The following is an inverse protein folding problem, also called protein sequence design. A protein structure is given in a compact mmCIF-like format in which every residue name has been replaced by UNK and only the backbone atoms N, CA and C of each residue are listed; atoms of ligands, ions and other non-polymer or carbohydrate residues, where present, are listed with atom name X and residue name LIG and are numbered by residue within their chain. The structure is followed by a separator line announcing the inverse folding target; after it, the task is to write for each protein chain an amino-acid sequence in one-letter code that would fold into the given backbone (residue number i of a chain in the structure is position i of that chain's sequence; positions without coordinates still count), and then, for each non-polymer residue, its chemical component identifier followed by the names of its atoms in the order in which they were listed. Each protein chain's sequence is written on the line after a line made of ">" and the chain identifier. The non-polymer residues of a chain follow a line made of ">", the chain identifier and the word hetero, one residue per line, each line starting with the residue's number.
data_IF_342666157627
#
_entry.id   IF_342666157627
#
_cell.length_a   1.000
_cell.length_b   1.000
_cell.length_c   1.000
_cell.angle_alpha   90.00
_cell.angle_beta   90.00
_cell.angle_gamma   90.00
#
_symmetry.space_group_name_H-M   'P 1'
#
loop_
_entity.id
_entity.type
_entity.pdbx_description
1 polymer ?
#
# COMPACT_ATOMS: atom_id res chain seq x y z
N UNK A 1 -4.50 3.76 -20.42
CA UNK A 1 -5.40 3.65 -18.48
C UNK A 1 -4.08 4.53 -17.65
N UNK A 2 -5.26 4.52 -16.11
CA UNK A 2 -4.10 4.83 -15.29
C UNK A 2 -4.24 3.65 -14.60
N UNK A 3 -2.57 3.68 -13.70
CA UNK A 3 -2.32 2.72 -13.03
C UNK A 3 -3.16 3.04 -11.25
N UNK A 4 -2.81 4.72 -10.78
CA UNK A 4 -3.18 4.70 -9.64
C UNK A 4 -3.74 6.01 -10.10
N UNK A 5 -4.76 6.22 -8.61
CA UNK A 5 -5.55 7.65 -8.42
C UNK A 5 -5.62 7.88 -6.86
N UNK A 6 -4.82 9.56 -6.49
CA UNK A 6 -5.28 10.11 -5.28
C UNK A 6 -5.68 11.54 -5.61
N UNK A 7 -7.04 11.51 -4.50
CA UNK A 7 -7.30 12.78 -4.79
C UNK A 7 -7.33 13.64 -3.73
N UNK A 8 -7.26 14.78 -3.47
CA UNK A 8 -6.45 15.80 -2.25
C UNK A 8 -8.03 16.93 -2.79
N UNK A 9 -8.36 17.60 -1.84
CA UNK A 9 -9.22 18.91 -2.11
C UNK A 9 -8.12 19.96 -1.63
N UNK A 10 -8.56 20.76 -2.73
CA UNK A 10 -7.41 21.70 -3.50
C UNK A 10 -7.73 22.78 -2.10
N UNK A 11 -7.00 23.00 -1.40
CA UNK A 11 -6.58 23.99 -0.11
C UNK A 11 -7.31 25.42 -0.75
N UNK A 12 -6.57 26.08 -1.73
CA UNK A 12 -7.10 27.04 -2.37
C UNK A 12 -8.46 27.63 -2.96
N UNK A 13 -9.21 26.17 -3.09
CA UNK A 13 -10.82 25.78 -4.06
C UNK A 13 -11.62 25.11 -3.16
N UNK A 14 -12.41 25.47 -2.57
CA UNK A 14 -13.26 24.28 -1.78
C UNK A 14 -13.96 23.67 -2.12
N UNK A 15 -14.45 23.81 -3.91
CA UNK A 15 -15.30 23.29 -4.78
C UNK A 15 -14.41 22.13 -5.50
N UNK A 16 -13.22 22.03 -5.69
CA UNK A 16 -12.51 21.62 -6.45
C UNK A 16 -11.69 20.81 -6.10
N UNK A 17 -10.94 19.90 -6.61
CA UNK A 17 -10.10 18.74 -6.14
C UNK A 17 -9.04 18.49 -7.04
N UNK A 18 -7.47 18.70 -6.60
CA UNK A 18 -6.54 17.79 -7.19
C UNK A 18 -6.86 16.22 -7.63
N UNK A 19 -6.49 16.08 -8.49
CA UNK A 19 -6.68 14.66 -8.52
C UNK A 19 -4.81 14.36 -9.14
N UNK A 20 -4.22 13.53 -8.32
CA UNK A 20 -2.69 12.82 -8.74
C UNK A 20 -3.05 11.83 -9.59
N UNK A 21 -2.91 11.50 -10.73
CA UNK A 21 -2.91 9.95 -11.42
C UNK A 21 -1.48 10.00 -12.48
N UNK A 22 -1.34 8.67 -12.07
CA UNK A 22 -0.44 7.72 -12.29
C UNK A 22 -1.08 6.79 -13.72
N UNK A 23 -0.23 6.88 -15.21
CA UNK A 23 -0.40 6.26 -16.25
C UNK A 23 0.52 6.01 -16.80
N UNK A 24 0.00 5.29 -17.82
CA UNK A 24 1.80 4.32 -18.50
C UNK A 24 2.04 5.35 -19.58
N UNK A 25 1.64 6.71 -19.44
CA UNK A 25 1.98 7.61 -20.07
C UNK A 25 3.10 8.74 -18.51
N UNK A 26 3.10 8.51 -17.30
CA UNK A 26 3.43 9.17 -15.99
C UNK A 26 2.70 9.83 -15.44
N UNK A 27 3.06 10.67 -14.68
CA UNK A 27 2.52 11.17 -13.64
C UNK A 27 1.53 12.75 -14.38
N UNK A 28 0.35 13.15 -13.34
CA UNK A 28 -0.16 14.14 -13.74
C UNK A 28 -0.88 15.00 -12.59
N UNK A 29 -1.33 15.85 -12.76
CA UNK A 29 -2.17 16.44 -11.46
C UNK A 29 -3.58 17.18 -12.57
N UNK A 30 -4.45 17.10 -12.26
CA UNK A 30 -5.40 17.25 -12.69
C UNK A 30 -6.38 17.71 -12.18
N UNK A 31 -7.13 19.04 -12.22
CA UNK A 31 -8.31 19.50 -11.43
C UNK A 31 -9.65 18.84 -11.72
N UNK A 32 -10.39 18.50 -10.27
CA UNK A 32 -11.81 17.83 -11.14
C UNK A 32 -12.90 18.51 -9.97
N UNK A 33 -14.05 19.31 -10.56
CA UNK A 33 -14.55 19.73 -9.67
C UNK A 33 -15.84 18.98 -9.34
N UNK A 34 -16.58 18.61 -8.43
CA UNK A 34 -17.30 17.64 -7.63
C UNK A 34 -19.01 18.50 -7.94
N UNK A 35 -19.71 17.00 -8.41
CA UNK A 35 -20.97 17.47 -8.52
C UNK A 35 -21.67 16.52 -7.65
N UNK A 36 -23.53 17.07 -7.81
CA UNK A 36 -24.25 16.06 -7.39
C UNK A 36 -25.38 16.07 -8.75
N UNK A 37 -26.46 15.34 -8.45
CA UNK A 37 -27.67 15.43 -9.05
C UNK A 37 -28.94 15.40 -8.40
N UNK A 38 -29.62 16.17 -9.11
CA UNK A 38 -30.80 16.50 -8.82
C UNK A 38 -31.88 16.59 -9.59
N UNK A 39 -32.64 15.41 -8.88
CA UNK A 39 -34.42 15.22 -9.40
C UNK A 39 -34.96 16.62 -10.23
N UNK A 40 -35.18 16.33 -11.38
CA UNK A 40 -36.36 17.47 -12.21
C UNK A 40 -36.81 17.26 -13.22
N UNK A 41 -38.22 17.80 -14.07
CA UNK A 41 -38.25 17.48 -14.84
C UNK A 41 -37.71 16.90 -16.17
N UNK A 42 -38.33 16.15 -17.04
CA UNK A 42 -37.91 15.57 -18.50
C UNK A 42 -36.75 16.35 -18.65
N UNK A 43 -38.29 17.61 -19.10
CA UNK A 43 -36.88 18.87 -19.73
C UNK A 43 -35.99 19.43 -19.75
N UNK A 44 -36.05 19.40 -18.08
CA UNK A 44 -34.68 19.93 -17.61
C UNK A 44 -33.44 18.98 -18.07
N UNK A 45 -33.73 18.18 -17.61
CA UNK A 45 -32.69 16.35 -17.55
C UNK A 45 -31.77 16.71 -18.65
N UNK A 46 -30.92 16.37 -17.80
CA UNK A 46 -29.25 16.02 -18.48
C UNK A 46 -29.10 14.70 -18.57
N UNK A 47 -29.74 13.81 -17.49
CA UNK A 47 -28.86 12.30 -17.20
C UNK A 47 -30.54 11.74 -16.60
N UNK A 48 -30.19 10.30 -16.67
CA UNK A 48 -31.58 9.26 -15.77
C UNK A 48 -30.95 8.38 -15.66
N UNK A 49 -31.21 8.46 -14.36
CA UNK A 49 -31.19 7.57 -13.02
C UNK A 49 -30.96 5.81 -13.29
N UNK A 50 -30.97 5.18 -12.80
CA UNK A 50 -30.55 3.72 -12.71
C UNK A 50 -32.39 3.48 -12.60
N UNK A 51 -33.23 4.16 -11.95
CA UNK A 51 -34.92 3.57 -11.98
C UNK A 51 -35.62 4.68 -12.82
N UNK A 52 -34.78 5.01 -13.74
CA UNK A 52 -35.73 6.30 -14.99
C UNK A 52 -36.05 7.80 -14.62
N UNK A 53 -35.11 8.12 -13.22
CA UNK A 53 -35.52 9.64 -12.26
C UNK A 53 -34.38 10.15 -13.57
N UNK A 54 -35.42 11.70 -13.51
CA UNK A 54 -34.73 12.50 -14.78
C UNK A 54 -33.73 13.33 -14.09
N UNK A 55 -32.54 13.54 -14.00
CA UNK A 55 -31.53 14.00 -13.06
C UNK A 55 -30.83 15.20 -14.23
N UNK A 56 -30.63 16.27 -13.38
CA UNK A 56 -30.03 17.66 -13.52
C UNK A 56 -28.48 17.13 -13.00
N UNK A 57 -27.35 17.06 -13.55
CA UNK A 57 -26.04 17.22 -12.73
C UNK A 57 -25.88 18.68 -12.88
N UNK A 58 -25.41 18.72 -11.48
CA UNK A 58 -25.08 20.47 -10.76
C UNK A 58 -23.80 20.51 -9.83
N UNK A 59 -23.12 21.43 -10.66
CA UNK A 59 -21.72 21.45 -9.51
C UNK A 59 -21.77 23.07 -8.20
N UNK A 60 -21.16 23.03 -7.52
CA UNK A 60 -20.43 24.05 -6.37
C UNK A 60 -22.17 23.88 -5.42
N UNK A 61 -22.15 22.55 -5.13
CA UNK A 61 -23.68 22.35 -4.68
C UNK A 61 -22.65 22.60 -2.99
N UNK A 62 -23.54 23.44 -2.04
CA UNK A 62 -23.60 23.54 -0.71
C UNK A 62 -24.12 22.55 0.29
N UNK A 63 -23.40 22.28 1.21
CA UNK A 63 -24.88 20.87 2.39
C UNK A 63 -25.89 21.52 2.60
N UNK A 64 -25.75 22.44 2.70
CA UNK A 64 -27.50 23.15 2.81
C UNK A 64 -28.49 22.90 1.76
N UNK A 65 -27.95 23.00 0.86
CA UNK A 65 -28.53 22.70 -0.52
C UNK A 65 -29.10 20.83 -0.44
N UNK A 66 -28.67 20.09 0.35
CA UNK A 66 -28.67 18.85 0.20
C UNK A 66 -30.05 18.14 1.20
N UNK A 67 -30.77 19.23 1.17
CA UNK A 67 -32.21 19.20 2.42
C UNK A 67 -33.41 18.80 1.25
N UNK A 68 -33.39 19.15 0.14
CA UNK A 68 -34.67 19.11 -0.76
C UNK A 68 -34.57 18.03 -1.69
N UNK A 69 -33.69 17.46 -2.42
CA UNK A 69 -33.79 16.57 -3.50
C UNK A 69 -33.03 15.93 -4.19
N UNK A 70 -31.38 16.10 -3.09
CA UNK A 70 -30.45 14.73 -3.67
C UNK A 70 -30.55 13.13 -3.73
N UNK A 71 -30.46 12.30 -4.96
CA UNK A 71 -30.86 11.41 -5.26
C UNK A 71 -29.18 10.63 -4.45
N UNK A 72 -29.38 9.01 -4.57
CA UNK A 72 -28.63 8.42 -3.83
C UNK A 72 -27.24 8.48 -4.60
N UNK A 73 -26.95 8.94 -6.34
CA UNK A 73 -26.11 9.14 -7.07
C UNK A 73 -25.05 10.12 -6.78
N UNK A 74 -25.53 11.15 -6.05
CA UNK A 74 -24.84 12.03 -5.48
C UNK A 74 -24.07 11.82 -4.46
N UNK A 75 -24.17 10.53 -3.90
CA UNK A 75 -23.42 10.17 -2.40
C UNK A 75 -22.09 9.47 -2.98
N UNK A 76 -21.52 9.03 -4.33
CA UNK A 76 -20.17 8.16 -4.80
C UNK A 76 -19.32 9.57 -4.27
N UNK A 77 -17.97 8.65 -4.03
CA UNK A 77 -16.78 9.21 -3.44
C UNK A 77 -16.29 9.87 -4.79
N UNK A 78 -15.64 11.15 -4.35
CA UNK A 78 -14.66 12.13 -5.59
C UNK A 78 -13.49 10.99 -6.15
N UNK A 79 -13.36 10.24 -6.20
CA UNK A 79 -12.03 9.30 -6.61
C UNK A 79 -12.81 8.65 -7.71
N UNK A 80 -13.93 8.11 -7.21
CA UNK A 80 -14.99 6.98 -7.85
C UNK A 80 -15.51 8.02 -9.30
N UNK A 81 -16.06 8.95 -8.99
CA UNK A 81 -17.00 10.19 -10.10
C UNK A 81 -15.72 10.74 -11.14
N UNK A 82 -14.68 10.71 -10.74
CA UNK A 82 -13.09 10.87 -11.53
C UNK A 82 -13.34 10.11 -12.45
N UNK A 83 -12.86 8.79 -12.17
CA UNK A 83 -12.82 7.41 -12.31
C UNK A 83 -13.50 7.35 -13.08
N UNK A 84 -15.26 7.22 -13.06
CA UNK A 84 -16.03 7.11 -14.35
C UNK A 84 -16.44 7.98 -14.97
N UNK A 85 -16.16 9.54 -15.14
CA UNK A 85 -15.93 10.76 -15.53
C UNK A 85 -15.27 10.73 -16.88
N UNK A 86 -13.89 9.79 -16.55
CA UNK A 86 -12.71 9.81 -17.50
C UNK A 86 -12.56 8.55 -18.23
N UNK A 87 -13.16 7.22 -18.04
CA UNK A 87 -12.38 6.26 -17.92
C UNK A 87 -13.65 5.15 -18.02
N UNK A 88 -15.01 5.74 -17.42
CA UNK A 88 -16.38 4.75 -17.42
C UNK A 88 -17.00 4.29 -19.12
N UNK A 89 -16.26 4.52 -19.92
CA UNK A 89 -16.34 4.33 -21.22
C UNK A 89 -15.56 3.34 -22.28
N UNK A 90 -14.29 3.47 -21.31
CA UNK A 90 -13.46 2.74 -21.74
C UNK A 90 -12.62 1.51 -21.20
N UNK A 91 -13.08 0.11 -21.68
CA UNK A 91 -12.82 -0.78 -21.51
C UNK A 91 -11.32 -1.29 -21.87
N UNK A 92 -9.86 -0.22 -22.37
CA UNK A 92 -8.83 -0.73 -22.08
C UNK A 92 -8.07 -0.68 -20.57
N UNK A 93 -7.33 -2.22 -20.46
CA UNK A 93 -6.62 -2.23 -19.34
C UNK A 93 -5.48 -1.33 -19.29
N UNK A 94 -4.93 -0.87 -18.31
CA UNK A 94 -3.34 -1.02 -17.68
C UNK A 94 -2.71 -2.06 -18.21
N UNK A 95 -1.57 -1.44 -19.14
CA UNK A 95 -0.45 -2.05 -19.44
C UNK A 95 0.30 -2.90 -18.48
N UNK A 96 0.70 -2.53 -17.43
CA UNK A 96 1.69 -3.34 -16.64
C UNK A 96 1.92 -2.04 -14.94
N UNK A 97 1.73 -3.09 -14.07
CA UNK A 97 2.15 -2.30 -12.85
C UNK A 97 3.38 -3.02 -12.47
N UNK A 98 3.98 -2.08 -11.65
CA UNK A 98 5.05 -2.60 -10.85
C UNK A 98 5.21 -2.96 -9.95
N UNK A 99 5.23 -4.36 -9.79
CA UNK A 99 4.40 -4.93 -8.49
C UNK A 99 5.90 -5.40 -7.66
N UNK A 100 6.14 -4.55 -6.41
CA UNK A 100 7.13 -5.04 -5.50
C UNK A 100 6.67 -5.72 -4.30
N UNK A 101 7.19 -7.15 -3.88
CA UNK A 101 6.92 -7.99 -3.01
C UNK A 101 7.71 -7.49 -1.96
N UNK A 102 7.37 -7.14 -0.81
CA UNK A 102 8.34 -7.07 0.36
C UNK A 102 7.52 -7.93 1.68
N UNK A 103 8.84 -7.84 3.10
CA UNK A 103 8.33 -8.74 3.90
C UNK A 103 9.44 -8.21 5.00
N UNK A 104 9.07 -7.69 6.34
CA UNK A 104 9.72 -6.62 6.97
C UNK A 104 10.23 -8.01 7.96
N UNK A 105 11.44 -7.77 8.96
CA UNK A 105 11.65 -8.94 10.16
C UNK A 105 11.96 -7.71 11.27
N UNK A 106 11.59 -8.26 12.64
CA UNK A 106 12.21 -6.85 13.78
C UNK A 106 12.80 -7.92 15.02
N UNK A 107 13.69 -7.32 15.67
CA UNK A 107 13.76 -7.94 16.94
C UNK A 107 12.43 -8.25 17.69
N UNK A 108 12.02 -9.37 18.63
CA UNK A 108 10.69 -9.95 18.84
C UNK A 108 10.95 -9.21 20.36
N UNK A 109 10.04 -8.27 20.97
CA UNK A 109 10.30 -7.32 22.20
C UNK A 109 8.61 -7.57 22.93
N UNK A 110 7.66 -8.36 22.32
CA UNK A 110 6.08 -8.33 22.86
C UNK A 110 5.14 -8.63 22.07
N UNK A 111 4.17 -8.87 22.55
CA UNK A 111 3.03 -9.09 21.94
C UNK A 111 2.65 -8.00 20.22
N UNK A 112 2.40 -8.73 19.46
CA UNK A 112 1.81 -7.64 18.32
C UNK A 112 0.19 -7.10 18.44
N UNK A 113 0.23 -5.86 18.95
CA UNK A 113 -0.76 -4.84 19.35
C UNK A 113 -1.15 -4.18 18.44
N UNK A 114 -2.20 -3.34 18.05
CA UNK A 114 -1.84 -2.16 17.19
C UNK A 114 -0.89 -0.77 18.06
N UNK A 115 -1.23 -0.89 19.40
CA UNK A 115 -0.27 0.07 19.80
C UNK A 115 1.30 -0.58 20.05
N UNK A 116 1.46 -1.44 20.24
CA UNK A 116 3.18 -1.88 19.61
C UNK A 116 3.31 -1.35 18.19
N UNK A 117 2.65 -1.91 17.40
CA UNK A 117 2.70 -1.50 16.16
C UNK A 117 2.98 0.15 16.06
N UNK A 118 2.08 0.57 16.46
CA UNK A 118 1.89 2.29 16.24
C UNK A 118 3.33 2.84 17.07
N UNK A 119 4.00 1.98 18.23
CA UNK A 119 4.78 2.69 19.12
C UNK A 119 6.05 2.72 18.42
N UNK A 120 6.02 1.19 17.62
CA UNK A 120 7.33 0.64 16.72
C UNK A 120 8.48 0.42 17.64
N UNK A 121 8.97 0.22 18.79
CA UNK A 121 9.59 -0.23 20.01
C UNK A 121 10.79 -0.82 19.04
N UNK A 122 10.61 -2.14 18.75
CA UNK A 122 12.06 -2.59 18.23
C UNK A 122 12.22 -1.95 16.70
N UNK A 123 13.89 -2.40 16.62
CA UNK A 123 14.77 -1.91 15.49
C UNK A 123 14.12 -3.42 14.40
N UNK A 124 14.21 -2.63 13.51
CA UNK A 124 13.65 -3.80 11.63
C UNK A 124 15.06 -4.32 11.72
N UNK A 125 15.05 -5.73 11.74
CA UNK A 125 16.07 -6.74 11.75
C UNK A 125 16.73 -7.26 9.75
N UNK A 126 15.50 -6.95 9.14
CA UNK A 126 15.82 -7.14 7.92
C UNK A 126 14.61 -6.55 7.06
N UNK A 127 14.80 -6.18 5.74
CA UNK A 127 13.41 -5.66 4.88
C UNK A 127 14.14 -6.64 3.75
N UNK A 128 13.25 -7.96 3.21
CA UNK A 128 13.49 -8.18 1.89
C UNK A 128 12.55 -7.68 0.84
N UNK A 129 12.74 -7.82 -0.31
CA UNK A 129 11.87 -7.35 -1.53
C UNK A 129 12.06 -7.97 -2.86
N UNK A 130 11.34 -8.62 -3.67
CA UNK A 130 11.58 -8.83 -5.26
C UNK A 130 10.78 -7.98 -5.73
N UNK A 131 11.18 -7.38 -6.67
CA UNK A 131 11.09 -6.57 -7.95
C UNK A 131 10.38 -7.56 -8.92
N UNK A 132 8.99 -8.04 -9.30
CA UNK A 132 8.62 -8.94 -10.42
C UNK A 132 9.17 -8.58 -12.19
N UNK A 133 9.08 -6.99 -11.77
CA UNK A 133 9.35 -6.60 -13.26
C UNK A 133 10.73 -6.64 -13.57
N UNK A 134 11.41 -6.36 -12.96
CA UNK A 134 13.29 -6.94 -13.10
C UNK A 134 13.87 -7.99 -12.27
N UNK A 135 12.41 -8.29 -11.64
CA UNK A 135 12.99 -10.25 -11.48
C UNK A 135 14.32 -10.11 -10.50
N UNK A 136 14.42 -9.05 -9.89
CA UNK A 136 16.00 -8.60 -8.80
C UNK A 136 14.97 -8.95 -7.21
N UNK A 137 15.77 -9.97 -6.82
CA UNK A 137 15.80 -9.78 -5.26
C UNK A 137 16.62 -9.31 -4.47
N UNK A 138 16.16 -8.65 -3.69
CA UNK A 138 17.02 -7.96 -2.42
C UNK A 138 17.10 -8.00 -1.22
N UNK A 139 18.06 -7.98 0.06
CA UNK A 139 17.64 -8.39 1.09
C UNK A 139 18.69 -7.17 1.66
N UNK A 140 17.89 -6.09 2.69
CA UNK A 140 18.63 -5.47 3.80
C UNK A 140 18.99 -5.98 5.10
N UNK A 141 20.15 -6.53 5.88
CA UNK A 141 20.62 -6.84 6.74
C UNK A 141 20.86 -5.46 7.59
N UNK A 142 20.21 -5.79 9.00
CA UNK A 142 21.66 -4.80 10.26
C UNK A 142 22.00 -6.42 10.29
N UNK A 143 23.45 -6.08 10.44
CA UNK A 143 24.60 -7.01 10.66
C UNK A 143 25.50 -5.90 11.60
N UNK A 144 25.46 -6.23 12.98
CA UNK A 144 26.17 -5.18 14.12
C UNK A 144 27.43 -5.66 13.76
N UNK A 145 27.70 -6.79 13.63
CA UNK A 145 29.12 -8.06 13.71
C UNK A 145 30.03 -7.28 12.05
N UNK A 146 29.42 -7.79 11.25
CA UNK A 146 30.10 -7.11 10.06
C UNK A 146 30.32 -8.46 9.63
N UNK A 147 29.89 -9.89 9.97
CA UNK A 147 30.03 -11.21 9.44
C UNK A 147 29.45 -11.38 8.26
N UNK A 148 28.38 -10.62 7.59
CA UNK A 148 27.86 -11.44 6.46
C UNK A 148 28.30 -10.38 5.21
N UNK A 149 28.55 -10.99 4.54
CA UNK A 149 28.82 -10.70 3.11
C UNK A 149 27.94 -9.63 2.24
N UNK A 150 28.48 -8.78 1.99
CA UNK A 150 27.95 -7.76 1.08
C UNK A 150 27.87 -8.27 -0.59
N UNK A 151 27.34 -8.45 -1.76
CA UNK A 151 26.69 -8.89 -3.03
C UNK A 151 25.89 -9.62 -3.40
N UNK A 152 25.91 -9.58 -4.53
CA UNK A 152 25.02 -10.95 -5.42
C UNK A 152 25.41 -12.44 -4.49
N UNK A 153 24.59 -13.11 -3.88
CA UNK A 153 24.23 -14.64 -3.37
C UNK A 153 23.34 -15.25 -4.32
N UNK A 154 23.37 -16.44 -4.96
CA UNK A 154 22.00 -16.91 -4.97
C UNK A 154 21.09 -16.51 -5.87
N UNK A 155 21.44 -15.21 -7.06
CA UNK A 155 20.53 -14.86 -7.76
C UNK A 155 19.79 -13.19 -7.11
N UNK A 156 20.74 -13.71 -4.97
CA UNK A 156 19.77 -11.92 -4.56
C UNK A 156 20.87 -11.23 -4.04
N UNK A 157 20.71 -9.96 -3.81
CA UNK A 157 21.31 -8.71 -3.35
C UNK A 157 21.06 -8.99 -2.31
N UNK A 158 22.62 -9.05 -1.34
CA UNK A 158 22.56 -8.95 0.24
C UNK A 158 23.17 -7.54 0.81
N UNK A 159 22.50 -7.04 1.38
CA UNK A 159 23.34 -5.22 1.61
C UNK A 159 23.12 -5.29 3.61
N UNK A 160 24.54 -5.84 4.18
CA UNK A 160 24.66 -6.01 5.06
C UNK A 160 24.89 -4.03 5.95
N UNK A 161 24.06 -3.89 6.80
CA UNK A 161 24.28 -2.53 7.03
C UNK A 161 24.44 -2.64 8.94
N UNK A 162 25.20 -1.67 9.33
CA UNK A 162 25.36 -1.73 10.42
C UNK A 162 24.55 -0.94 11.26
N UNK A 163 23.98 -0.25 11.31
CA UNK A 163 23.03 0.75 11.89
C UNK A 163 21.54 0.50 11.27
N UNK A 164 20.09 0.53 11.77
CA UNK A 164 19.19 0.53 11.30
C UNK A 164 18.62 1.70 10.71
N UNK A 165 19.34 2.73 10.93
CA UNK A 165 18.75 4.06 10.44
C UNK A 165 19.76 3.86 8.26
N UNK A 166 20.22 3.20 8.97
CA UNK A 166 21.33 2.96 7.14
C UNK A 166 20.06 1.79 6.02
N UNK A 167 19.59 0.93 6.93
CA UNK A 167 18.54 -0.28 6.70
C UNK A 167 17.28 0.71 5.99
N UNK A 168 16.72 1.32 6.94
CA UNK A 168 15.48 2.21 6.59
C UNK A 168 16.32 3.43 5.01
N UNK A 169 17.41 4.24 5.69
CA UNK A 169 17.03 4.93 3.98
C UNK A 169 17.49 4.06 3.01
N UNK A 170 18.54 3.41 2.75
CA UNK A 170 18.38 2.16 1.97
C UNK A 170 17.17 1.90 1.45
N UNK A 171 16.37 1.29 1.70
CA UNK A 171 15.15 0.85 1.64
C UNK A 171 14.32 1.58 0.74
N UNK A 172 14.54 2.96 1.47
CA UNK A 172 13.35 4.51 0.74
C UNK A 172 14.18 4.43 -0.67
N UNK A 173 15.31 4.60 -0.43
CA UNK A 173 16.12 4.50 -1.82
C UNK A 173 15.68 4.20 -2.79
N UNK A 174 15.90 2.77 -2.66
CA UNK A 174 15.44 1.66 -3.42
C UNK A 174 13.78 1.80 -3.62
N UNK A 175 12.91 2.43 -2.86
CA UNK A 175 11.49 2.20 -3.49
C UNK A 175 10.93 3.75 -4.06
N UNK A 176 11.99 4.49 -3.93
CA UNK A 176 11.92 5.65 -4.69
C UNK A 176 12.38 5.40 -6.55
N UNK A 177 13.66 4.71 -6.59
CA UNK A 177 14.01 4.47 -7.64
C UNK A 177 13.50 2.97 -8.37
N UNK A 178 12.74 2.30 -7.42
CA UNK A 178 11.54 1.71 -8.25
C UNK A 178 10.56 2.40 -9.07
N UNK A 179 10.03 2.59 -7.73
CA UNK A 179 8.73 3.99 -8.08
C UNK A 179 7.75 2.57 -8.17
N UNK A 180 7.45 1.61 -7.28
CA UNK A 180 6.60 0.30 -7.41
C UNK A 180 4.83 1.55 -7.29
N UNK A 181 4.29 0.90 -8.49
CA UNK A 181 2.56 1.25 -8.41
C UNK A 181 1.72 -0.03 -7.36
N UNK A 182 2.45 -1.10 -7.00
CA UNK A 182 1.85 -2.28 -6.02
C UNK A 182 2.38 -2.42 -4.97
N UNK A 183 3.14 -2.16 -3.78
CA UNK A 183 3.10 -3.14 -2.52
C UNK A 183 2.44 -4.46 -2.40
N UNK A 184 2.88 -5.58 -2.55
CA UNK A 184 2.44 -6.81 -2.19
C UNK A 184 3.35 -7.40 -1.09
N UNK A 185 2.52 -7.80 -0.23
CA UNK A 185 2.66 -8.74 1.40
C UNK A 185 1.72 -9.53 1.82
N UNK A 186 2.11 -10.12 3.09
CA UNK A 186 1.26 -11.09 3.73
C UNK A 186 0.99 -10.44 5.15
N UNK A 187 -0.24 -9.94 5.24
CA UNK A 187 -0.62 -9.24 6.31
C UNK A 187 0.16 -7.65 6.68
N UNK A 188 0.76 -7.42 5.38
CA UNK A 188 1.44 -6.77 5.31
C UNK A 188 0.48 -5.22 5.45
N UNK A 189 -0.60 -4.90 5.43
CA UNK A 189 -1.64 -3.64 5.67
C UNK A 189 -1.67 -3.65 7.21
N UNK A 190 -1.54 -4.77 8.13
CA UNK A 190 -1.84 -4.77 9.32
C UNK A 190 -0.35 -4.37 10.13
N UNK A 191 0.45 -5.47 9.84
CA UNK A 191 1.72 -5.23 10.16
C UNK A 191 3.11 -4.49 9.70
N UNK A 192 3.35 -4.87 8.15
CA UNK A 192 4.49 -4.31 7.76
C UNK A 192 4.77 -3.13 7.19
N UNK A 193 3.46 -2.59 6.85
CA UNK A 193 3.20 -1.11 6.04
C UNK A 193 3.36 -0.58 7.57
N UNK A 194 2.92 -0.19 8.87
CA UNK A 194 2.26 0.42 9.80
C UNK A 194 3.77 0.16 10.81
N UNK A 195 4.23 -0.61 10.56
CA UNK A 195 5.40 -0.98 11.57
C UNK A 195 6.53 -0.07 11.06
N UNK A 196 6.89 -0.60 9.65
CA UNK A 196 7.79 0.67 8.81
C UNK A 196 7.74 1.87 9.21
N UNK A 197 6.56 2.32 8.47
CA UNK A 197 6.18 4.34 8.53
C UNK A 197 6.52 4.40 9.87
N UNK A 198 5.94 3.41 10.94
CA UNK A 198 6.00 4.73 12.40
C UNK A 198 7.67 4.46 12.64
N UNK A 199 8.43 3.14 11.95
CA UNK A 199 9.88 3.32 12.77
C UNK A 199 10.69 4.27 12.03
N UNK A 200 10.18 4.39 10.83
CA UNK A 200 11.12 5.45 9.68
C UNK A 200 10.74 6.83 10.60
N UNK A 201 9.06 6.69 10.81
CA UNK A 201 8.88 8.54 11.82
C UNK A 201 9.66 8.23 13.03
N UNK A 202 10.26 7.54 13.68
CA UNK A 202 10.43 8.11 15.31
C UNK A 202 12.09 7.56 14.79
N UNK A 203 13.23 7.25 13.72
CA UNK A 203 14.09 6.98 13.69
C UNK A 203 14.45 7.96 12.68
N UNK A 204 14.03 8.15 11.63
CA UNK A 204 14.43 9.43 10.57
C UNK A 204 13.17 10.87 10.48
N UNK A 205 12.17 10.56 10.88
CA UNK A 205 11.46 11.54 11.15
C UNK A 205 10.43 11.35 9.92
N UNK A 206 9.23 12.56 10.35
CA UNK A 206 8.27 12.02 9.64
C UNK A 206 8.38 12.55 7.84
N UNK A 207 9.55 13.64 7.84
CA UNK A 207 9.73 13.79 6.60
C UNK A 207 10.46 12.70 5.51
N UNK A 208 10.93 11.89 6.49
CA UNK A 208 11.53 10.73 5.75
C UNK A 208 10.82 9.57 5.49
N UNK A 209 9.98 9.45 6.45
CA UNK A 209 8.88 8.40 6.43
C UNK A 209 7.95 8.62 5.50
N UNK A 210 7.36 9.88 5.15
CA UNK A 210 6.73 10.41 3.72
C UNK A 210 7.37 9.74 2.62
N UNK A 211 8.64 9.85 2.37
CA UNK A 211 9.09 9.28 1.00
C UNK A 211 8.89 7.86 0.68
N UNK A 212 7.93 7.32 1.55
CA UNK A 212 7.55 5.87 0.99
C UNK A 212 6.29 6.35 -0.09
N UNK A 213 5.50 7.40 0.01
CA UNK A 213 4.87 7.92 -1.38
C UNK A 213 5.64 9.09 -2.48
N UNK A 214 5.57 8.38 -4.02
CA UNK A 214 6.13 9.36 -4.37
C UNK A 214 5.81 10.64 -4.48
N UNK A 215 4.61 11.33 -4.19
CA UNK A 215 4.14 12.48 -3.42
C UNK A 215 4.39 13.10 -2.11
N UNK A 216 5.15 12.38 -1.38
CA UNK A 216 5.45 12.60 -0.05
C UNK A 216 3.87 13.01 0.74
N UNK A 217 3.46 12.07 0.58
CA UNK A 217 1.99 12.06 1.25
C UNK A 217 1.71 10.30 1.53
N UNK A 218 1.39 10.57 2.88
CA UNK A 218 1.26 9.09 3.52
C UNK A 218 0.16 9.48 4.77
N UNK A 219 -1.30 8.36 4.95
CA UNK A 219 -2.37 8.85 5.47
C UNK A 219 -2.13 8.19 6.46
N UNK A 220 -2.54 8.65 8.09
CA UNK A 220 -2.58 7.56 8.96
C UNK A 220 -4.20 7.77 9.33
N UNK A 221 -4.82 6.25 9.19
CA UNK A 221 -6.34 6.27 9.14
C UNK A 221 -6.47 5.31 10.33
N UNK A 222 -6.74 6.26 11.43
CA UNK A 222 -7.19 5.06 12.78
C UNK A 222 -8.46 4.90 12.60
N UNK A 223 -9.33 5.33 12.00
CA UNK A 223 -10.73 4.88 11.98
C UNK A 223 -10.83 3.51 10.73
N UNK A 224 -10.05 3.17 10.37
CA UNK A 224 -9.43 1.56 9.48
C UNK A 224 -8.37 0.59 10.29
N UNK A 225 -8.91 -0.24 10.84
CA UNK A 225 -8.23 -1.04 11.66
C UNK A 225 -7.33 -2.13 10.72
N UNK A 226 -8.38 -2.37 9.28
CA UNK A 226 -7.39 -3.40 7.95
C UNK A 226 -6.17 -2.22 7.40
N UNK A 227 -6.35 -1.21 7.51
CA UNK A 227 -5.47 -0.22 6.62
C UNK A 227 -5.02 1.00 7.56
N UNK A 228 -4.21 0.67 8.38
CA UNK A 228 -4.32 2.42 9.36
C UNK A 228 -3.00 3.01 8.45
N UNK A 229 -2.38 2.84 7.71
CA UNK A 229 -1.62 3.48 6.91
C UNK A 229 -1.76 3.61 5.30
N UNK A 230 -2.38 4.25 4.56
CA UNK A 230 -2.41 4.81 3.47
C UNK A 230 -1.04 5.36 2.68
N UNK A 231 -0.49 4.98 1.75
CA UNK A 231 0.32 5.73 0.94
C UNK A 231 -0.17 6.15 -0.05
N UNK A 232 0.09 7.23 -0.44
CA UNK A 232 -0.18 8.39 -1.54
C UNK A 232 0.47 7.68 -2.93
N UNK A 233 -0.24 7.44 -4.22
CA UNK A 233 0.48 7.49 -5.09
C UNK A 233 1.16 5.70 -5.31
N UNK A 234 0.82 4.62 -4.45
CA UNK A 234 1.37 2.91 -4.33
C UNK A 234 -0.19 2.70 -3.66
N UNK A 235 -0.66 1.57 -4.09
CA UNK A 235 -1.28 0.47 -3.97
C UNK A 235 -1.15 0.03 -2.78
N UNK A 236 -1.77 -0.64 -1.93
CA UNK A 236 -1.38 -1.88 -0.92
C UNK A 236 -2.17 -3.38 -1.64
N UNK A 237 -1.59 -4.47 -1.86
CA UNK A 237 -1.86 -5.42 -2.02
C UNK A 237 -1.42 -7.12 -0.79
N UNK A 238 -2.46 -6.89 0.55
CA UNK A 238 -2.06 -7.76 1.15
C UNK A 238 -2.83 -8.73 1.12
N UNK A 239 -2.05 -9.75 0.61
CA UNK A 239 -2.55 -11.35 0.17
C UNK A 239 -3.49 -11.94 1.29
N UNK A 240 -3.24 -11.88 2.33
CA UNK A 240 -4.31 -12.74 3.29
C UNK A 240 -5.58 -11.87 3.54
N UNK A 241 -5.45 -10.69 3.16
CA UNK A 241 -6.58 -10.46 2.67
C UNK A 241 -7.59 -10.49 1.66
N UNK A 242 -6.88 -11.02 0.63
CA UNK A 242 -7.08 -11.39 -0.67
C UNK A 242 -7.80 -12.46 -0.70
N UNK A 243 -7.11 -13.51 0.39
CA UNK A 243 -7.21 -14.65 0.36
C UNK A 243 -8.56 -15.15 1.50
N UNK A 244 -8.52 -13.96 2.34
CA UNK A 244 -9.91 -13.64 3.29
C UNK A 244 -11.86 -13.33 2.40
N UNK A 245 -10.51 -12.86 1.08
CA UNK A 245 -12.26 -11.96 0.50
C UNK A 245 -12.82 -13.39 -0.76
N UNK A 246 -11.77 -14.18 -1.70
CA UNK A 246 -12.40 -14.55 -2.60
C UNK A 246 -11.99 -15.97 -2.33
N UNK A 247 -11.83 -16.55 -1.18
CA UNK A 247 -11.55 -17.84 -1.09
C UNK A 247 -13.38 -18.67 -0.45
N UNK A 248 -13.68 -19.46 -1.16
CA UNK A 248 -15.02 -19.92 -0.90
C UNK A 248 -15.12 -20.22 -0.05
N UNK A 249 -14.09 -21.04 0.97
CA UNK A 249 -13.95 -21.89 1.98
C UNK A 249 -13.07 -21.11 2.95
N UNK A 250 -13.51 -21.91 4.18
CA UNK A 250 -13.33 -20.96 5.52
C UNK A 250 -12.28 -21.84 5.93
N UNK A 251 -10.81 -21.25 5.81
CA UNK A 251 -9.72 -22.02 6.12
C UNK A 251 -8.81 -22.27 7.49
N UNK A 252 -8.84 -23.43 8.31
CA UNK A 252 -8.39 -23.69 9.52
C UNK A 252 -7.39 -22.99 9.98
N UNK A 253 -6.47 -22.47 9.26
CA UNK A 253 -5.47 -21.12 9.21
C UNK A 253 -5.32 -20.55 8.65
N UNK A 254 -5.19 -19.10 8.89
CA UNK A 254 -4.69 -18.08 7.84
C UNK A 254 -3.15 -17.87 8.09
N UNK A 255 -1.98 -18.71 8.66
CA UNK A 255 -0.74 -18.90 8.92
C UNK A 255 -0.08 -18.73 7.42
N UNK A 256 0.84 -17.88 6.95
CA UNK A 256 1.41 -18.65 5.43
C UNK A 256 2.14 -19.37 5.07
N UNK A 257 2.59 -20.24 6.31
CA UNK A 257 3.00 -21.98 6.05
C UNK A 257 1.90 -22.77 6.04
N UNK A 258 0.61 -22.82 6.21
CA UNK A 258 -0.33 -23.72 6.17
C UNK A 258 -0.65 -23.27 5.05
N UNK A 259 -1.12 -21.74 4.09
CA UNK A 259 -1.62 -21.91 2.84
C UNK A 259 -0.32 -21.88 2.21
N UNK A 260 0.55 -22.13 2.08
CA UNK A 260 1.86 -22.32 1.38
C UNK A 260 2.17 -23.49 0.80
N UNK A 261 2.08 -24.27 2.15
CA UNK A 261 1.95 -26.55 2.20
C UNK A 261 0.43 -27.00 1.43
N UNK A 262 -0.38 -25.97 1.90
CA UNK A 262 -1.37 -26.23 0.76
C UNK A 262 -1.60 -25.75 -0.23
N UNK A 263 -1.56 -24.47 -1.07
CA UNK A 263 -1.61 -23.96 -1.93
C UNK A 263 -0.43 -24.18 -2.96
N UNK A 264 0.52 -24.73 -2.96
CA UNK A 264 1.75 -24.45 -3.36
C UNK A 264 2.56 -25.65 -3.05
N UNK A 265 2.59 -26.36 -1.98
CA UNK A 265 3.13 -27.64 -1.90
C UNK A 265 4.81 -27.12 -1.30
N UNK A 266 4.99 -25.59 -0.20
CA UNK A 266 6.21 -25.32 -0.05
C UNK A 266 5.79 -24.49 1.74
N UNK A 267 6.78 -24.99 2.68
CA UNK A 267 6.55 -24.67 3.68
C UNK A 267 7.66 -23.88 4.15
N UNK A 268 7.58 -23.15 5.20
CA UNK A 268 8.59 -22.26 5.48
C UNK A 268 10.17 -23.47 6.11
N UNK A 269 10.89 -22.58 6.14
CA UNK A 269 12.45 -23.35 5.97
C UNK A 269 12.31 -23.74 7.67
N UNK A 270 12.42 -24.93 8.13
CA UNK A 270 12.56 -25.24 9.64
C UNK A 270 13.73 -25.16 10.32
N UNK A 271 13.77 -24.48 11.03
CA UNK A 271 14.76 -24.27 12.24
C UNK A 271 14.48 -24.12 13.62
N UNK A 272 15.34 -24.27 13.89
CA UNK A 272 15.31 -24.80 15.94
C UNK A 272 15.59 -23.20 16.76
N UNK A 273 14.52 -23.24 17.51
CA UNK A 273 14.24 -22.17 18.11
C UNK A 273 13.27 -20.89 17.61
N UNK A 274 13.93 -19.55 17.85
CA UNK A 274 13.45 -18.44 17.38
C UNK A 274 14.19 -17.82 15.96
N UNK A 275 13.56 -16.56 15.13
CA UNK A 275 14.25 -16.29 14.20
C UNK A 275 15.08 -15.26 15.12
N UNK A 276 15.13 -14.65 15.83
CA UNK A 276 16.24 -13.33 16.90
C UNK A 276 17.37 -14.89 17.15
N UNK A 277 16.81 -15.97 17.51
CA UNK A 277 18.03 -17.05 18.05
C UNK A 277 18.84 -17.41 16.79
N UNK A 278 18.20 -17.35 15.66
CA UNK A 278 18.50 -17.93 14.39
C UNK A 278 19.32 -16.84 14.06
N UNK A 279 19.03 -15.50 14.19
CA UNK A 279 19.73 -13.65 13.53
C UNK A 279 21.35 -13.84 14.38
N UNK A 280 21.19 -14.51 15.43
CA UNK A 280 22.01 -14.47 16.71
C UNK A 280 23.35 -15.23 15.97
N UNK A 281 22.77 -16.88 15.97
CA UNK A 281 23.44 -18.16 16.12
C UNK A 281 24.28 -18.38 14.79
N UNK A 282 22.95 -18.35 13.53
CA UNK A 282 23.68 -18.87 11.98
C UNK A 282 22.92 -17.61 11.24
N UNK A 283 23.70 -16.35 10.70
CA UNK A 283 23.45 -15.55 9.71
C UNK A 283 22.98 -15.78 8.54
N UNK A 284 23.94 -16.70 7.76
CA UNK A 284 24.39 -16.96 6.87
C UNK A 284 22.82 -18.02 6.75
N UNK A 285 22.64 -19.13 7.52
CA UNK A 285 20.86 -19.26 7.45
C UNK A 285 20.07 -18.37 7.82
N UNK A 286 20.03 -17.31 8.62
CA UNK A 286 18.69 -16.22 8.64
C UNK A 286 18.61 -15.65 7.26
N UNK A 287 20.12 -15.30 6.23
CA UNK A 287 19.71 -14.49 5.27
C UNK A 287 19.17 -15.51 4.31
N UNK A 288 19.38 -17.17 4.21
CA UNK A 288 18.96 -17.91 3.41
C UNK A 288 17.23 -18.14 3.37
N UNK A 289 16.75 -17.55 4.50
CA UNK A 289 15.47 -17.65 4.79
C UNK A 289 14.69 -16.91 4.37
N UNK A 290 15.32 -15.68 4.55
CA UNK A 290 14.31 -14.62 4.48
C UNK A 290 14.21 -13.84 3.17
N UNK A 291 14.96 -14.69 2.05
CA UNK A 291 14.65 -14.56 0.77
C UNK A 291 14.09 -15.85 0.17
N UNK A 292 13.27 -16.74 0.75
CA UNK A 292 12.38 -17.56 0.08
C UNK A 292 11.11 -17.63 0.40
#
# INVERSE_FOLDING_TARGET
>A
MYKNCYVRRNPDDYFNYDVHLWTDEGYTVEQFQNYGYLECSPAQATHVGLKGEHLKKIYNWQRNDIGLHYTDHTKGNIHTKFLIDKYGINDETSVTHREVFFDIEIEIGGALTDKYIKSAPMPVTSIAWWDKQADQWAIIILDKTGEIKAGMQDGREIIPVKRETDLLEIFLARMEAIEPDILVGYNSDYFDIPYLYYRMKKRLGERHARRLSPIRVVEEREWSLDQPIRIAGVASLDYMRLHKKYSFQQEPSMKLDFLGEKYVGQKKIEYNGSLDRLFAEDKQKFNFKETR
#
